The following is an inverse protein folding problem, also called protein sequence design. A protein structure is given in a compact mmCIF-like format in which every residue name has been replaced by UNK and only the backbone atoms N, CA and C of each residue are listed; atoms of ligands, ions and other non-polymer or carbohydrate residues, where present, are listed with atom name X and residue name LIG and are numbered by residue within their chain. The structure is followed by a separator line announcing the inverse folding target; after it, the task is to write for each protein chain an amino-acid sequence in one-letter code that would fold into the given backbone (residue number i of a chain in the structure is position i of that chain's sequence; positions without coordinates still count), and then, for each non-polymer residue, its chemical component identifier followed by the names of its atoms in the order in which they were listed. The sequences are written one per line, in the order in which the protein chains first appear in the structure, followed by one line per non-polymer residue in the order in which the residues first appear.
data_IF_190581155982
#
_entry.id   IF_190581155982
#
_cell.length_a   1.000
_cell.length_b   1.000
_cell.length_c   1.000
_cell.angle_alpha   90.00
_cell.angle_beta   90.00
_cell.angle_gamma   90.00
#
_symmetry.space_group_name_H-M   'P 1'
#
loop_
_entity.id
_entity.type
_entity.pdbx_description
1 polymer ?
#
# COMPACT_ATOMS: atom_id res chain seq x y z
N UNK A 1 7.27 -17.83 -9.00
CA UNK A 1 8.47 -17.95 -9.75
C UNK A 1 8.79 -16.54 -10.56
N UNK A 2 8.05 -16.19 -11.69
CA UNK A 2 8.65 -15.16 -12.29
C UNK A 2 8.35 -13.85 -11.53
N UNK A 3 7.23 -13.73 -10.71
CA UNK A 3 7.02 -12.66 -10.04
C UNK A 3 8.09 -12.22 -8.72
N UNK A 4 8.68 -13.02 -8.30
CA UNK A 4 9.95 -13.68 -7.24
C UNK A 4 11.02 -12.87 -7.86
N UNK A 5 11.35 -13.73 -9.35
CA UNK A 5 12.26 -13.10 -10.15
C UNK A 5 12.31 -11.38 -10.31
N UNK A 6 11.46 -11.14 -10.79
CA UNK A 6 10.85 -9.72 -11.02
C UNK A 6 11.49 -8.87 -9.83
N UNK A 7 10.32 -9.43 -8.80
CA UNK A 7 10.70 -7.53 -7.93
C UNK A 7 12.50 -8.60 -7.07
N UNK A 8 12.90 -9.33 -7.56
CA UNK A 8 14.66 -9.11 -6.81
C UNK A 8 15.56 -8.26 -7.53
N UNK A 9 14.94 -8.35 -8.97
CA UNK A 9 15.66 -7.37 -9.36
C UNK A 9 15.36 -5.80 -9.69
N UNK A 10 14.07 -5.57 -9.03
CA UNK A 10 14.23 -3.73 -9.30
C UNK A 10 13.25 -3.27 -7.66
N UNK A 11 13.53 -4.82 -6.79
CA UNK A 11 13.43 -4.44 -5.40
C UNK A 11 11.58 -4.04 -5.26
N UNK A 12 11.56 -3.98 -4.10
CA UNK A 12 9.58 -3.76 -3.36
C UNK A 12 9.60 -2.45 -3.21
N UNK A 13 8.70 -1.76 -2.29
CA UNK A 13 8.54 -0.37 -1.79
C UNK A 13 7.94 -0.07 -0.47
N UNK A 14 7.62 0.99 -0.75
CA UNK A 14 6.71 1.16 0.69
C UNK A 14 6.46 0.74 1.13
N UNK A 15 5.06 -0.06 0.65
CA UNK A 15 4.31 -1.30 0.86
C UNK A 15 5.05 -1.83 2.34
N UNK A 16 6.17 -3.09 1.45
CA UNK A 16 6.90 -3.83 2.25
C UNK A 16 7.85 -2.90 3.63
N UNK A 17 8.64 -1.62 3.53
CA UNK A 17 8.51 -1.17 4.01
C UNK A 17 7.37 -0.93 6.09
N UNK A 18 6.48 -0.48 5.03
CA UNK A 18 5.45 -0.76 6.30
C UNK A 18 4.91 -1.62 6.70
N UNK A 19 4.79 -2.69 6.10
CA UNK A 19 4.39 -4.20 6.58
C UNK A 19 5.42 -4.77 7.45
N UNK A 20 7.14 -4.71 6.78
CA UNK A 20 7.93 -4.95 7.99
C UNK A 20 7.93 -3.93 9.17
N UNK A 21 8.01 -2.82 9.66
CA UNK A 21 7.53 -2.24 10.95
C UNK A 21 6.33 -2.81 11.35
N UNK A 22 5.14 -3.03 11.17
CA UNK A 22 3.54 -3.77 11.62
C UNK A 22 4.40 -5.03 12.02
N UNK A 23 4.56 -6.07 11.41
CA UNK A 23 5.47 -7.69 11.54
C UNK A 23 5.86 -7.11 12.71
N UNK A 24 7.01 -6.55 12.77
CA UNK A 24 8.38 -6.67 13.63
C UNK A 24 7.67 -5.66 15.36
N UNK A 25 6.12 -4.83 14.93
CA UNK A 25 5.90 -4.66 16.49
C UNK A 25 4.78 -5.37 16.71
N UNK A 26 3.68 -5.90 16.15
CA UNK A 26 2.90 -6.43 16.57
C UNK A 26 2.42 -7.85 15.72
N UNK A 27 3.58 -8.02 15.50
CA UNK A 27 3.70 -10.01 15.29
C UNK A 27 2.25 -10.12 14.11
N UNK A 28 2.13 -9.00 13.30
CA UNK A 28 1.24 -9.58 11.86
C UNK A 28 2.34 -10.06 10.93
N UNK A 29 1.32 -11.40 10.82
CA UNK A 29 1.86 -12.00 9.62
C UNK A 29 2.25 -11.35 8.38
N UNK A 30 3.34 -11.18 7.58
CA UNK A 30 3.93 -10.64 6.76
C UNK A 30 2.97 -10.45 5.28
N UNK A 31 1.86 -11.25 4.91
CA UNK A 31 1.51 -11.50 4.10
C UNK A 31 0.18 -10.40 4.46
N UNK A 32 -0.28 -10.75 5.64
CA UNK A 32 -1.82 -9.85 5.90
C UNK A 32 -1.27 -8.53 6.52
N UNK A 33 -0.22 -7.94 6.54
CA UNK A 33 0.71 -6.48 6.94
C UNK A 33 0.68 -6.20 5.60
N UNK A 34 1.11 -6.90 4.65
CA UNK A 34 1.22 -6.43 3.29
C UNK A 34 -0.51 -5.96 2.59
N UNK A 35 -1.43 -6.67 2.65
CA UNK A 35 -2.58 -6.60 2.19
C UNK A 35 -3.35 -5.79 2.85
N UNK A 36 -3.12 -5.43 4.14
CA UNK A 36 -3.74 -4.49 5.10
C UNK A 36 -3.54 -2.99 4.19
N UNK A 37 -2.09 -3.00 3.87
CA UNK A 37 -1.27 -1.31 3.65
C UNK A 37 -1.37 -0.91 1.97
N UNK A 38 -1.46 -2.27 1.15
CA UNK A 38 -1.58 -2.15 -0.54
C UNK A 38 -2.39 -1.60 -1.06
N UNK A 39 -3.82 -1.00 -0.63
CA UNK A 39 -4.75 -0.64 -1.28
C UNK A 39 -4.44 1.07 -1.38
N UNK A 40 -4.02 1.21 -0.32
CA UNK A 40 -3.67 2.69 0.11
C UNK A 40 -1.84 3.15 -0.62
N UNK A 41 -1.33 2.24 -0.66
CA UNK A 41 -0.54 2.35 -0.96
C UNK A 41 -0.08 3.13 -2.67
N UNK A 42 -1.19 1.37 -3.45
CA UNK A 42 -1.30 2.23 -4.70
C UNK A 42 -1.91 3.43 -4.91
N UNK A 43 -2.75 4.05 -4.10
CA UNK A 43 -3.34 4.88 -3.77
C UNK A 43 -2.40 6.77 -4.15
N UNK A 44 -1.31 6.44 -2.82
CA UNK A 44 -0.56 7.09 -3.04
C UNK A 44 0.72 7.38 -4.06
N UNK A 45 0.81 6.02 -4.67
CA UNK A 45 1.98 5.72 -5.41
C UNK A 45 1.26 6.21 -7.39
N UNK A 46 0.13 6.26 -6.86
CA UNK A 46 -0.74 6.99 -7.85
C UNK A 46 -0.91 8.14 -7.89
N UNK A 47 -0.90 8.93 -6.87
CA UNK A 47 -0.66 10.43 -6.95
C UNK A 47 -2.53 10.69 -7.05
N UNK A 48 -3.27 9.84 -6.49
CA UNK A 48 -4.74 10.02 -6.79
C UNK A 48 -5.46 10.91 -5.99
N UNK A 49 -4.33 11.58 -4.99
CA UNK A 49 -4.91 12.97 -4.28
C UNK A 49 -4.64 13.99 -4.70
N UNK A 50 -4.16 14.14 -6.06
CA UNK A 50 -3.50 15.47 -6.79
C UNK A 50 -5.07 15.85 -7.89
N UNK A 51 -5.53 16.51 -7.72
CA UNK A 51 -6.46 17.46 -8.03
C UNK A 51 -5.99 18.09 -9.20
N UNK A 52 -6.78 18.21 -10.80
CA UNK A 52 -6.10 18.54 -11.91
C UNK A 52 -4.87 18.28 -12.68
N UNK A 53 -4.42 17.21 -12.07
CA UNK A 53 -3.16 16.49 -12.71
C UNK A 53 -4.10 16.12 -13.96
N UNK A 54 -2.89 17.22 -15.23
CA UNK A 54 -3.20 16.67 -16.67
C UNK A 54 -2.88 15.57 -17.36
N UNK A 55 -2.26 15.02 -16.13
CA UNK A 55 -1.48 14.18 -16.68
C UNK A 55 -0.71 12.72 -15.56
N UNK A 56 -1.54 11.96 -15.70
CA UNK A 56 -1.36 10.66 -14.74
C UNK A 56 0.27 10.36 -14.44
N UNK A 57 0.98 10.10 -13.35
CA UNK A 57 2.74 9.72 -13.59
C UNK A 57 2.32 8.24 -13.79
N UNK A 58 3.67 8.12 -14.01
CA UNK A 58 4.24 6.23 -14.86
C UNK A 58 3.57 5.36 -13.87
N UNK A 59 3.27 5.60 -12.53
CA UNK A 59 2.75 4.45 -11.34
C UNK A 59 1.40 4.42 -12.03
N UNK A 60 0.69 5.48 -12.09
CA UNK A 60 -0.81 5.44 -12.04
C UNK A 60 -1.25 4.83 -13.54
N UNK A 61 -0.50 4.85 -14.64
CA UNK A 61 -0.13 4.00 -15.96
C UNK A 61 -0.42 2.71 -16.18
N UNK A 62 1.14 2.55 -15.18
CA UNK A 62 1.22 0.98 -15.04
C UNK A 62 0.47 0.04 -14.32
N UNK A 63 -0.54 0.42 -13.05
CA UNK A 63 -2.06 0.26 -12.32
C UNK A 63 -2.58 0.24 -13.32
N UNK A 64 -3.39 1.18 -14.11
CA UNK A 64 -4.13 1.05 -15.34
C UNK A 64 -4.04 -0.19 -16.16
N UNK A 65 -2.38 -0.37 -16.55
CA UNK A 65 -2.50 -1.97 -17.39
C UNK A 65 -2.57 -2.58 -16.55
N UNK A 66 -2.46 -2.85 -15.30
CA UNK A 66 -2.57 -4.18 -14.71
C UNK A 66 -4.13 -4.37 -14.71
N UNK A 67 -5.25 -3.02 -14.07
CA UNK A 67 -6.62 -3.08 -14.09
C UNK A 67 -6.96 -3.69 -15.38
N UNK A 68 -6.56 -3.37 -16.63
CA UNK A 68 -7.10 -4.44 -18.02
C UNK A 68 -6.81 -5.68 -18.06
N UNK A 69 -5.50 -6.13 -17.79
CA UNK A 69 -4.93 -7.15 -17.59
C UNK A 69 -5.95 -8.13 -16.61
N UNK A 70 -6.40 -7.51 -15.34
CA UNK A 70 -7.49 -8.78 -14.92
C UNK A 70 -8.55 -7.98 -15.14
N UNK A 71 -9.15 -7.87 -16.49
CA UNK A 71 -10.68 -7.17 -16.98
C UNK A 71 -11.64 -6.69 -16.50
N UNK A 72 -10.18 -5.33 -15.96
CA UNK A 72 -11.66 -4.45 -14.73
C UNK A 72 -11.86 -3.39 -15.90
N UNK A 73 -12.79 -2.51 -16.04
CA UNK A 73 -12.66 -0.94 -16.47
C UNK A 73 -11.64 0.30 -16.35
N UNK A 74 -10.62 0.31 -17.31
CA UNK A 74 -9.51 0.92 -16.71
C UNK A 74 -9.55 1.98 -18.41
N UNK A 75 -10.36 3.04 -18.61
CA UNK A 75 -10.30 3.88 -19.84
C UNK A 75 -9.43 5.20 -19.42
N UNK A 76 -9.54 5.25 -18.24
CA UNK A 76 -8.46 6.32 -18.04
C UNK A 76 -7.71 5.74 -16.90
N UNK A 77 -6.22 6.23 -16.11
CA UNK A 77 -5.38 5.99 -15.62
C UNK A 77 -6.05 5.89 -14.10
N UNK A 78 -6.66 7.37 -13.51
CA UNK A 78 -7.47 7.46 -12.55
C UNK A 78 -8.36 6.35 -12.47
N UNK A 79 -9.40 6.09 -13.19
CA UNK A 79 -10.89 4.84 -12.90
C UNK A 79 -9.77 3.36 -12.89
N UNK A 80 -8.71 3.43 -13.86
CA UNK A 80 -7.92 2.46 -13.75
C UNK A 80 -7.53 1.56 -12.33
N UNK A 81 -6.83 2.94 -11.65
CA UNK A 81 -6.05 2.90 -10.08
C UNK A 81 -7.27 2.41 -9.49
N UNK A 82 -8.71 3.14 -9.30
CA UNK A 82 -9.66 3.09 -8.57
C UNK A 82 -10.40 1.66 -8.83
N UNK A 83 -10.81 1.10 -10.06
CA UNK A 83 -11.51 -0.19 -10.05
C UNK A 83 -10.32 -0.87 -9.29
N UNK A 84 -9.07 -1.11 -9.64
CA UNK A 84 -8.21 -1.95 -8.99
C UNK A 84 -8.05 -2.12 -7.74
N UNK A 85 -8.00 -1.22 -6.91
CA UNK A 85 -8.14 -0.64 -5.70
C UNK A 85 -9.16 -1.45 -5.17
N UNK A 86 -10.62 -0.96 -6.16
CA UNK A 86 -11.57 -1.62 -5.48
C UNK A 86 -11.57 -3.20 -5.50
N UNK A 87 -11.13 -3.83 -6.29
CA UNK A 87 -11.16 -5.16 -6.84
C UNK A 87 -10.32 -5.96 -5.55
N UNK A 88 -9.19 -5.13 -5.21
CA UNK A 88 -8.52 -5.41 -4.43
C UNK A 88 -8.94 -5.26 -2.84
N UNK A 89 -9.70 -4.80 -2.25
CA UNK A 89 -10.69 -4.30 -0.95
C UNK A 89 -11.53 -5.15 -1.29
N UNK A 90 -12.08 -5.76 -2.71
CA UNK A 90 -13.31 -6.61 -2.47
C UNK A 90 -13.16 -8.12 -1.88
N UNK A 91 -11.97 -8.37 -2.79
CA UNK A 91 -11.19 -9.65 -2.37
C UNK A 91 -10.44 -9.71 -0.90
N UNK A 92 -10.01 -8.70 -0.46
CA UNK A 92 -9.77 -8.99 0.84
C UNK A 92 -10.77 -9.44 1.93
N UNK A 93 -12.32 -8.79 1.36
CA UNK A 93 -13.57 -9.10 2.34
C UNK A 93 -13.65 -10.32 1.90
N UNK A 94 -13.38 -10.73 0.95
CA UNK A 94 -14.32 -11.95 0.35
C UNK A 94 -13.22 -13.27 0.79
N UNK A 95 -12.11 -12.92 1.23
CA UNK A 95 -11.21 -13.95 1.92
C UNK A 95 -10.76 -13.54 3.42
N UNK A 96 -11.73 -13.19 4.05
CA UNK A 96 -12.25 -12.80 4.95
C UNK A 96 -10.61 -12.19 5.84
N UNK A 97 -9.77 -11.13 5.23
CA UNK A 97 -8.91 -10.36 5.77
C UNK A 97 -8.98 -9.24 5.90
N UNK A 98 -8.31 -8.42 7.55
CA UNK A 98 -8.24 -7.78 7.55
C UNK A 98 -8.29 -6.14 7.11
N UNK A 99 -8.99 -5.29 7.27
CA UNK A 99 -9.32 -4.25 6.53
C UNK A 99 -8.47 -2.97 7.47
N UNK A 100 -8.05 -3.31 9.10
CA UNK A 100 -7.59 -1.84 9.73
C UNK A 100 -7.08 -3.37 10.76
N UNK A 101 -6.33 -2.17 11.52
CA UNK A 101 -5.73 -2.90 12.84
C UNK A 101 -6.31 -3.17 14.09
N UNK A 102 -7.45 -3.03 14.23
CA UNK A 102 -8.07 -3.70 15.47
C UNK A 102 -8.88 -5.08 14.85
N UNK A 103 -9.20 -5.03 13.36
CA UNK A 103 -9.15 -6.48 13.05
C UNK A 103 -8.18 -7.35 13.01
N UNK A 104 -7.08 -7.11 13.74
CA UNK A 104 -5.65 -7.54 13.74
C UNK A 104 -5.13 -7.71 14.56
N UNK A 105 -6.41 -7.33 15.76
CA UNK A 105 -6.20 -7.37 17.48
C UNK A 105 -5.18 -6.25 17.72
N UNK A 106 -5.00 -5.43 17.56
CA UNK A 106 -4.20 -4.48 18.10
C UNK A 106 -4.83 -3.07 18.19
N UNK A 107 -5.15 -2.19 19.27
CA UNK A 107 -6.24 -1.10 19.63
C UNK A 107 -5.81 -0.21 19.08
N UNK A 108 -6.61 0.90 18.91
CA UNK A 108 -6.12 2.06 18.07
C UNK A 108 -5.45 2.68 19.25
N UNK A 109 -5.35 2.87 20.50
CA UNK A 109 -4.15 3.24 21.49
C UNK A 109 -3.10 2.61 21.33
N UNK A 110 -2.55 1.74 20.78
CA UNK A 110 -1.71 0.85 20.92
C UNK A 110 -0.85 1.12 19.78
N UNK A 111 -1.79 1.09 18.37
CA UNK A 111 -1.42 1.38 17.59
C UNK A 111 -1.03 2.83 17.54
N UNK A 112 -1.12 3.70 17.60
CA UNK A 112 -1.20 5.23 18.02
C UNK A 112 -0.15 5.64 18.89
N UNK A 113 0.54 5.05 20.32
CA UNK A 113 1.71 4.90 20.62
C UNK A 113 2.78 4.00 19.78
N UNK A 114 3.05 3.56 19.13
CA UNK A 114 3.46 3.24 18.37
C UNK A 114 4.14 3.66 16.83
N UNK A 115 2.93 4.68 16.69
CA UNK A 115 2.86 5.60 15.11
C UNK A 115 4.29 5.86 14.51
N UNK A 116 5.18 6.81 15.21
CA UNK A 116 6.43 6.79 15.31
C UNK A 116 7.16 6.00 15.12
N UNK A 117 7.51 5.00 16.17
CA UNK A 117 8.49 3.88 15.35
C UNK A 117 8.60 3.27 14.04
N UNK A 118 6.86 2.90 14.32
CA UNK A 118 6.52 2.60 12.57
C UNK A 118 7.00 3.70 11.32
N UNK A 119 7.03 4.70 11.42
CA UNK A 119 7.39 6.00 10.78
C UNK A 119 9.03 5.48 10.42
N UNK A 120 9.62 5.35 11.51
CA UNK A 120 10.76 5.83 11.48
C UNK A 120 11.71 4.23 10.64
N UNK A 121 10.98 3.23 11.44
CA UNK A 121 11.36 1.82 10.34
C UNK A 121 11.20 1.65 9.10
N UNK A 122 9.92 1.98 8.76
CA UNK A 122 9.67 2.21 7.48
C UNK A 122 10.36 2.81 6.22
N UNK A 123 10.77 4.55 6.90
CA UNK A 123 11.81 5.26 6.39
C UNK A 123 13.22 4.79 6.09
N UNK A 124 13.47 3.77 7.11
CA UNK A 124 14.79 3.24 7.33
C UNK A 124 14.86 1.78 6.27
N UNK A 125 13.73 1.24 5.90
CA UNK A 125 13.56 -0.09 5.11
C UNK A 125 14.13 0.14 3.95
N UNK A 126 15.28 -0.82 3.33
CA UNK A 126 16.00 -0.58 2.00
C UNK A 126 14.75 -0.83 1.29
N UNK A 127 13.44 -1.48 0.97
CA UNK A 127 12.43 -1.65 0.70
C UNK A 127 12.02 -0.33 -0.19
N UNK A 128 11.76 0.51 1.09
CA UNK A 128 10.97 2.11 1.33
C UNK A 128 12.15 2.59 -0.48
N UNK A 129 13.41 2.66 -0.01
CA UNK A 129 14.07 3.56 -1.21
C UNK A 129 13.82 3.28 -2.35
N UNK A 130 13.23 1.99 -2.68
CA UNK A 130 12.83 1.78 -4.17
C UNK A 130 11.74 1.78 -4.76
N UNK A 131 10.85 2.53 -3.46
CA UNK A 131 9.78 2.76 -4.35
C UNK A 131 9.14 4.45 -5.51
N UNK A 132 8.61 3.59 -6.29
CA UNK A 132 8.76 4.46 -7.50
C UNK A 132 8.14 5.98 -7.48
N UNK A 133 8.13 6.23 -6.12
CA UNK A 133 7.90 8.03 -5.70
C UNK A 133 8.39 7.82 -4.49
N UNK A 134 9.15 9.35 -3.85
CA UNK A 134 9.54 9.70 -2.81
C UNK A 134 8.67 9.77 -1.88
N UNK A 135 8.90 9.08 -0.53
CA UNK A 135 8.39 8.51 0.51
C UNK A 135 8.91 9.75 1.13
N UNK A 136 7.81 10.03 2.18
CA UNK A 136 8.13 10.76 3.32
C UNK A 136 7.26 10.85 5.02
N UNK A 137 7.66 11.40 6.15
CA UNK A 137 7.16 10.23 7.29
C UNK A 137 5.56 11.05 6.92
N UNK A 138 5.42 12.29 6.44
CA UNK A 138 3.58 12.58 6.29
C UNK A 138 3.45 11.47 4.86
N UNK A 139 3.80 11.29 4.12
CA UNK A 139 2.82 10.07 3.69
C UNK A 139 2.94 8.99 4.27
N UNK A 140 3.55 8.61 4.89
CA UNK A 140 3.19 7.07 5.80
C UNK A 140 2.13 7.21 6.65
N UNK A 141 2.01 8.60 7.59
CA UNK A 141 1.39 8.92 8.27
C UNK A 141 -0.16 8.90 7.83
N UNK A 142 -0.44 9.72 6.56
CA UNK A 142 -1.48 9.10 5.70
C UNK A 142 -2.38 7.93 5.48
N UNK A 143 -0.93 7.18 5.39
CA UNK A 143 -1.16 5.84 5.00
C UNK A 143 -1.91 5.14 6.18
N UNK A 144 -1.34 5.14 7.13
CA UNK A 144 -1.16 4.84 8.35
C UNK A 144 -2.85 5.34 9.25
N UNK A 145 -3.39 6.39 9.24
CA UNK A 145 -4.72 6.57 9.18
C UNK A 145 -5.53 6.19 8.26
N UNK A 146 -5.50 5.74 7.57
CA UNK A 146 -6.85 4.72 6.45
C UNK A 146 -6.70 3.45 7.61
N UNK A 147 -5.62 2.80 8.23
CA UNK A 147 -5.57 1.38 8.57
C UNK A 147 -5.79 1.55 10.27
N UNK A 148 -5.88 2.98 10.67
CA UNK A 148 -5.73 2.98 12.09
C UNK A 148 -6.89 2.61 13.24
N UNK A 149 -8.39 2.27 12.41
CA UNK A 149 -9.61 1.99 13.11
C UNK A 149 -9.54 0.59 13.54
#
# INVERSE_FOLDING_TARGET
CLAGMAFNLVNLGVNHGIAHALGAIFHITHGRANALVLPYVIEFNADMAREGAKHSNDAAKKYQKMARIVGLPAPTPKVGVANLIAEIQRLLKYMDRPQCMSECGVSVEEFNKHREEIVRRALADACTQANPRKVTAEDINKILDHIAK
#
